data_IF_827843987472
#
_entry.id   IF_827843987472
#
_cell.length_a   1.000
_cell.length_b   1.000
_cell.length_c   1.000
_cell.angle_alpha   90.00
_cell.angle_beta   90.00
_cell.angle_gamma   90.00
#
_symmetry.space_group_name_H-M   'P 1'
#
loop_
_entity.id
_entity.type
_entity.pdbx_description
1 polymer ?
#
# COMPACT_ATOMS: atom_id res chain seq x y z
N UNK A 1 3.14 -2.55 22.45
CA UNK A 1 2.29 -3.57 21.91
C UNK A 1 1.92 -3.72 20.75
N UNK A 2 1.61 -4.71 19.59
CA UNK A 2 1.21 -4.38 18.51
C UNK A 2 0.21 -6.30 18.12
N UNK A 3 -0.86 -6.03 17.04
CA UNK A 3 -1.75 -6.75 16.85
C UNK A 3 -1.07 -7.80 15.88
N UNK A 4 -1.81 -9.13 16.19
CA UNK A 4 -1.12 -10.39 14.87
C UNK A 4 -2.72 -11.21 14.66
N UNK A 5 -2.62 -11.05 13.46
CA UNK A 5 -4.26 -11.84 12.84
C UNK A 5 -3.89 -12.49 12.02
N UNK A 6 -4.10 -13.91 12.23
CA UNK A 6 -3.84 -14.68 11.17
C UNK A 6 -4.92 -15.63 10.99
N UNK A 7 -5.48 -15.45 9.48
CA UNK A 7 -6.86 -16.34 8.99
C UNK A 7 -6.49 -17.47 7.92
N UNK A 8 -7.64 -18.45 8.35
CA UNK A 8 -7.35 -19.43 7.31
C UNK A 8 -8.15 -19.03 5.60
N UNK A 9 -9.29 -18.02 5.81
CA UNK A 9 -10.12 -17.95 4.70
C UNK A 9 -9.09 -17.16 3.57
N UNK A 10 -8.55 -17.48 2.73
CA UNK A 10 -7.45 -17.16 1.89
C UNK A 10 -7.96 -15.38 1.10
N UNK A 11 -9.57 -15.22 1.25
CA UNK A 11 -10.15 -14.12 1.30
C UNK A 11 -10.56 -13.20 2.49
N UNK A 12 -9.88 -13.40 3.44
CA UNK A 12 -10.71 -12.85 4.79
C UNK A 12 -9.91 -11.30 4.77
N UNK A 13 -8.92 -10.96 4.38
CA UNK A 13 -8.12 -9.66 4.07
C UNK A 13 -8.69 -9.30 3.03
N UNK A 14 -8.87 -9.65 1.86
CA UNK A 14 -8.97 -9.02 0.75
C UNK A 14 -9.67 -8.20 0.38
N UNK A 15 -10.50 -7.09 1.35
CA UNK A 15 -11.55 -5.82 1.16
C UNK A 15 -10.71 -4.67 1.99
N UNK A 16 -11.66 -3.49 1.78
CA UNK A 16 -10.82 -2.12 2.16
C UNK A 16 -12.06 -1.62 3.32
N UNK A 17 -13.41 -2.63 3.40
CA UNK A 17 -14.32 -2.53 3.81
C UNK A 17 -14.21 -2.48 5.27
N UNK A 18 -15.19 -3.42 5.89
CA UNK A 18 -15.30 -3.74 7.41
C UNK A 18 -14.62 -5.30 7.31
N UNK A 19 -13.60 -5.62 8.00
CA UNK A 19 -12.95 -6.77 8.59
C UNK A 19 -13.86 -7.20 9.80
N UNK A 20 -13.64 -8.90 10.07
CA UNK A 20 -14.31 -9.27 10.61
C UNK A 20 -13.42 -11.08 11.23
N UNK A 21 -13.35 -11.04 12.70
CA UNK A 21 -12.68 -12.63 12.93
C UNK A 21 -13.86 -12.47 14.17
N UNK A 22 -13.80 -14.16 14.45
CA UNK A 22 -14.89 -14.43 15.71
C UNK A 22 -14.35 -14.08 17.19
N UNK A 23 -15.09 -13.39 18.25
CA UNK A 23 -14.97 -13.42 19.31
C UNK A 23 -14.06 -14.27 19.89
N UNK A 24 -14.29 -15.90 19.74
CA UNK A 24 -13.61 -16.28 20.28
C UNK A 24 -12.41 -16.55 19.95
N UNK A 25 -11.61 -16.19 19.26
CA UNK A 25 -10.12 -16.01 18.56
C UNK A 25 -9.75 -15.19 19.38
N UNK A 26 -9.65 -14.03 19.55
CA UNK A 26 -9.39 -13.13 20.11
C UNK A 26 -8.28 -13.02 21.71
N UNK A 27 -7.57 -12.52 21.63
CA UNK A 27 -6.45 -13.00 22.73
C UNK A 27 -5.75 -14.42 22.70
N UNK A 28 -6.05 -15.24 21.52
CA UNK A 28 -5.74 -16.53 21.71
C UNK A 28 -4.15 -16.10 20.98
N UNK A 29 -3.24 -16.87 21.71
CA UNK A 29 -1.39 -17.08 21.10
C UNK A 29 -1.39 -15.76 22.26
N UNK A 30 -1.74 -15.32 23.06
CA UNK A 30 -1.92 -13.84 23.54
C UNK A 30 -1.16 -13.76 24.89
N UNK A 31 -0.22 -13.72 25.08
CA UNK A 31 1.08 -13.44 26.19
C UNK A 31 1.64 -12.11 26.76
N UNK A 32 1.87 -11.71 27.48
CA UNK A 32 2.19 -10.38 28.04
C UNK A 32 1.55 -9.84 29.01
N UNK A 33 2.24 -8.41 29.47
CA UNK A 33 1.24 -7.87 30.69
C UNK A 33 0.60 -6.59 29.74
N UNK A 34 0.84 -6.42 28.37
CA UNK A 34 0.08 -5.06 27.97
C UNK A 34 -1.57 -5.85 27.60
N UNK A 35 -1.06 -6.83 26.87
CA UNK A 35 -2.34 -7.60 26.69
C UNK A 35 -3.91 -7.21 27.91
N UNK A 36 -3.39 -7.64 29.04
CA UNK A 36 -3.92 -7.69 30.45
C UNK A 36 -5.09 -6.58 30.00
N UNK A 37 -4.81 -5.24 29.70
CA UNK A 37 -5.42 -4.14 29.66
C UNK A 37 -6.75 -3.88 28.44
N UNK A 38 -6.08 -5.07 27.81
CA UNK A 38 -7.63 -5.10 26.34
C UNK A 38 -8.35 -6.17 26.48
N UNK A 39 -9.64 -6.16 26.91
CA UNK A 39 -11.17 -6.82 26.78
C UNK A 39 -12.22 -6.40 25.66
N UNK A 40 -12.62 -7.66 25.22
CA UNK A 40 -13.72 -7.46 24.64
C UNK A 40 -15.17 -6.91 25.16
N UNK A 41 -14.67 -7.21 26.48
CA UNK A 41 -16.45 -6.80 27.71
C UNK A 41 -16.58 -5.09 27.81
N UNK A 42 -14.95 -4.39 27.45
CA UNK A 42 -14.54 -3.32 28.37
C UNK A 42 -13.91 -2.32 27.06
N UNK A 43 -15.18 -2.37 26.08
CA UNK A 43 -14.77 -1.65 24.66
C UNK A 43 -14.03 -0.80 24.69
N UNK A 44 -14.09 0.72 25.34
CA UNK A 44 -12.91 1.75 25.77
C UNK A 44 -11.53 0.92 25.60
N UNK A 45 -11.01 0.24 26.14
CA UNK A 45 -9.95 -0.57 26.06
C UNK A 45 -9.33 -1.00 24.80
N UNK A 46 -10.72 -1.48 23.67
CA UNK A 46 -10.37 -2.09 22.49
C UNK A 46 -9.04 -0.68 21.61
N UNK A 47 -9.59 0.71 22.38
CA UNK A 47 -8.46 1.75 21.95
C UNK A 47 -7.42 1.85 21.40
N UNK A 48 -7.05 0.52 22.76
CA UNK A 48 -5.67 0.66 22.73
C UNK A 48 -4.96 0.24 21.52
N UNK A 49 -5.74 -0.76 20.67
CA UNK A 49 -5.27 -1.30 19.99
C UNK A 49 -5.70 -0.83 18.26
N UNK A 50 -6.48 0.54 17.84
CA UNK A 50 -6.94 1.16 17.15
C UNK A 50 -5.75 2.03 16.42
N UNK A 51 -4.37 2.01 17.71
CA UNK A 51 -3.38 2.78 17.59
C UNK A 51 -1.89 1.74 17.19
N UNK A 52 -1.86 1.10 17.12
CA UNK A 52 -0.82 0.04 17.57
C UNK A 52 -0.89 -0.58 16.38
N UNK A 53 0.37 -1.27 15.96
CA UNK A 53 1.16 -1.65 14.78
C UNK A 53 0.05 -3.02 14.63
N UNK A 54 -0.30 -3.26 13.84
CA UNK A 54 -0.89 -4.57 13.25
C UNK A 54 -0.61 -5.23 12.09
N UNK A 55 -0.97 -6.70 12.00
CA UNK A 55 -0.16 -7.26 10.93
C UNK A 55 -1.33 -8.24 10.87
N UNK A 56 -1.99 -8.29 9.52
CA UNK A 56 -2.64 -9.42 9.16
C UNK A 56 -2.22 -10.65 7.73
N UNK A 57 -1.99 -11.64 8.36
CA UNK A 57 -1.83 -12.73 7.47
C UNK A 57 -2.68 -14.01 7.56
N UNK A 58 -2.45 -14.78 6.67
CA UNK A 58 -2.91 -16.52 6.59
C UNK A 58 -2.37 -17.41 7.01
N UNK A 59 -3.05 -18.13 7.63
CA UNK A 59 -2.38 -19.49 7.64
C UNK A 59 -1.33 -20.03 6.59
N UNK A 60 -0.68 -21.22 6.91
CA UNK A 60 0.15 -21.42 5.95
C UNK A 60 -0.59 -22.18 5.02
N UNK A 61 -0.06 -22.18 3.80
CA UNK A 61 -0.60 -22.99 2.46
C UNK A 61 -0.04 -22.40 0.64
N UNK A 62 -0.47 -23.00 0.00
CA UNK A 62 0.22 -23.24 -1.03
C UNK A 62 -0.35 -21.61 -1.97
N UNK A 63 -1.40 -21.18 -1.42
CA UNK A 63 -1.76 -19.73 -2.41
C UNK A 63 -0.99 -18.68 -1.87
N UNK A 64 -0.51 -18.18 -3.31
CA UNK A 64 0.03 -16.96 -3.15
C UNK A 64 -0.25 -15.53 -2.24
N UNK A 65 -1.58 -15.13 -1.74
CA UNK A 65 -1.90 -14.39 -1.01
C UNK A 65 -1.68 -14.87 0.39
N UNK A 66 -0.91 -15.74 0.61
CA UNK A 66 -1.13 -16.38 1.94
C UNK A 66 1.13 -15.77 2.31
N UNK A 67 1.71 -15.78 0.82
CA UNK A 67 3.03 -14.95 1.50
C UNK A 67 3.14 -13.90 1.64
N UNK A 68 1.79 -12.94 1.53
CA UNK A 68 1.61 -11.45 1.90
C UNK A 68 1.29 -11.26 3.40
N UNK A 69 2.03 -10.43 4.08
CA UNK A 69 1.40 -10.31 5.33
C UNK A 69 1.49 -8.54 5.38
N UNK A 70 0.30 -8.33 5.04
CA UNK A 70 -0.23 -6.83 5.27
C UNK A 70 0.29 -6.39 6.59
N UNK A 71 0.74 -5.02 6.80
CA UNK A 71 1.13 -4.13 7.86
C UNK A 71 0.07 -2.65 8.08
N UNK A 72 -0.09 -2.36 8.66
CA UNK A 72 -1.16 -1.05 9.32
C UNK A 72 -1.36 -0.77 10.48
N UNK A 73 -2.67 -0.26 10.84
CA UNK A 73 -3.41 0.05 11.85
C UNK A 73 -4.62 -0.52 11.58
N UNK A 74 -5.30 -0.98 13.04
CA UNK A 74 -6.83 -1.34 13.12
C UNK A 74 -7.54 -0.08 13.38
N UNK A 75 -8.93 0.47 13.19
CA UNK A 75 -9.43 1.20 13.40
C UNK A 75 -11.02 0.43 13.52
N UNK A 76 -11.53 1.60 14.15
CA UNK A 76 -13.32 1.25 14.87
C UNK A 76 -13.52 -0.25 15.14
N UNK A 77 -12.97 -0.54 16.08
CA UNK A 77 -12.81 -2.10 16.54
C UNK A 77 -13.97 -2.50 17.23
N UNK A 78 -15.02 -3.00 17.35
CA UNK A 78 -16.21 -3.21 18.26
C UNK A 78 -16.66 -4.78 18.03
N UNK A 79 -17.29 -5.35 19.15
CA UNK A 79 -18.17 -6.59 18.89
C UNK A 79 -19.73 -6.50 18.21
N UNK A 80 -19.90 -7.09 17.08
CA UNK A 80 -21.15 -7.43 16.71
C UNK A 80 -21.60 -8.44 16.49
N UNK A 81 -22.32 -9.17 17.40
CA UNK A 81 -23.02 -10.67 17.85
C UNK A 81 -21.66 -11.49 18.02
N UNK A 82 -21.68 -12.90 17.53
CA UNK A 82 -20.08 -13.11 17.64
C UNK A 82 -18.58 -12.87 17.56
N UNK A 83 -18.95 -11.64 16.22
CA UNK A 83 -17.62 -11.38 15.70
C UNK A 83 -17.07 -9.68 16.15
N UNK A 84 -15.80 -9.93 16.36
CA UNK A 84 -14.92 -9.16 16.45
C UNK A 84 -14.97 -8.05 14.79
N UNK A 85 -15.49 -6.69 15.29
CA UNK A 85 -15.33 -6.47 13.43
C UNK A 85 -14.26 -4.86 13.84
N UNK A 86 -13.25 -4.51 12.66
CA UNK A 86 -12.99 -2.74 12.31
C UNK A 86 -12.42 -3.29 11.12
N UNK A 87 -11.64 -1.57 10.98
CA UNK A 87 -11.10 -1.41 9.70
C UNK A 87 -10.05 -1.99 9.61
N UNK A 88 -9.34 -1.66 8.53
CA UNK A 88 -7.50 -1.73 8.47
C UNK A 88 -7.20 -0.67 7.83
N UNK A 89 -6.55 0.22 7.80
CA UNK A 89 -5.59 0.91 7.57
C UNK A 89 -4.36 0.25 6.82
N UNK A 90 -4.06 0.03 6.06
CA UNK A 90 -2.57 -0.60 5.38
C UNK A 90 -1.46 0.56 5.18
N UNK A 91 -0.64 0.34 6.10
CA UNK A 91 0.40 1.00 5.37
C UNK A 91 1.74 0.27 4.68
N UNK A 92 1.64 -0.89 4.38
CA UNK A 92 2.83 -1.51 3.84
C UNK A 92 2.66 -2.92 3.99
N UNK A 93 3.40 -3.49 3.07
CA UNK A 93 3.37 -5.00 3.23
C UNK A 93 4.87 -5.58 3.78
N UNK A 94 4.68 -7.07 4.18
CA UNK A 94 5.81 -7.93 4.25
C UNK A 94 5.69 -9.09 3.41
N UNK A 95 7.12 -9.61 3.17
CA UNK A 95 6.62 -11.44 2.68
C UNK A 95 6.48 -12.18 4.23
N UNK A 96 5.65 -13.21 3.88
CA UNK A 96 5.87 -14.53 5.63
C UNK A 96 7.22 -14.76 5.70
N UNK A 97 7.99 -15.32 4.33
CA UNK A 97 9.15 -15.47 4.97
C UNK A 97 9.93 -14.15 5.96
N UNK A 98 10.06 -13.16 5.76
CA UNK A 98 10.44 -11.64 6.55
C UNK A 98 9.85 -12.33 8.03
N UNK A 99 8.11 -12.53 7.94
CA UNK A 99 7.84 -12.82 9.23
C UNK A 99 8.29 -13.89 10.34
N UNK A 100 8.51 -14.38 9.50
CA UNK A 100 8.93 -15.77 10.23
C UNK A 100 10.15 -16.00 10.69
N UNK A 101 11.20 -15.22 9.94
CA UNK A 101 12.70 -14.48 10.35
C UNK A 101 12.61 -14.30 11.50
N UNK A 102 11.68 -13.54 11.84
CA UNK A 102 12.04 -12.67 13.12
C UNK A 102 10.66 -13.18 13.88
N UNK A 103 10.10 -14.61 14.05
CA UNK A 103 9.04 -14.99 14.55
C UNK A 103 9.45 -15.21 15.94
N UNK A 104 10.68 -15.65 16.23
CA UNK A 104 11.11 -15.47 18.02
C UNK A 104 11.17 -14.30 18.67
N UNK A 105 11.51 -13.01 17.78
CA UNK A 105 11.18 -11.52 18.05
C UNK A 105 9.84 -10.82 18.18
N UNK A 106 9.02 -11.72 17.83
CA UNK A 106 7.88 -11.35 17.36
C UNK A 106 6.83 -12.09 18.63
N UNK A 107 7.42 -12.79 19.54
CA UNK A 107 6.79 -13.93 19.89
C UNK A 107 5.99 -14.96 19.72
N UNK A 108 6.12 -15.13 18.64
CA UNK A 108 5.33 -16.41 18.11
C UNK A 108 5.76 -17.58 17.99
N UNK A 109 4.77 -18.33 18.70
CA UNK A 109 4.89 -19.40 19.32
C UNK A 109 5.41 -20.67 18.21
N UNK A 110 5.57 -22.35 18.42
CA UNK A 110 5.43 -22.53 17.17
C UNK A 110 4.12 -23.23 17.03
N UNK A 111 4.08 -23.57 15.28
CA UNK A 111 2.33 -23.54 14.89
C UNK A 111 1.74 -22.32 15.13
N UNK A 112 1.80 -21.56 15.75
CA UNK A 112 0.88 -20.32 15.97
C UNK A 112 0.61 -19.86 13.98
N UNK A 113 1.36 -19.95 13.08
CA UNK A 113 1.95 -19.66 12.21
C UNK A 113 0.19 -20.57 11.11
N UNK A 114 -0.07 -21.35 11.81
CA UNK A 114 -1.47 -22.08 10.96
C UNK A 114 -2.45 -22.46 11.78
N UNK A 115 -2.80 -21.50 12.06
CA UNK A 115 -3.86 -21.57 13.07
C UNK A 115 -4.53 -20.21 13.63
N UNK A 116 -5.76 -19.67 12.63
CA UNK A 116 -6.88 -18.92 12.50
C UNK A 116 -7.26 -18.13 14.31
N UNK A 117 -6.16 -16.94 14.47
CA UNK A 117 -6.56 -16.07 16.00
C UNK A 117 -6.60 -14.97 15.62
N UNK A 118 -6.48 -14.12 16.93
CA UNK A 118 -5.97 -12.88 16.91
C UNK A 118 -5.18 -12.78 18.35
N UNK A 119 -3.56 -12.54 18.19
CA UNK A 119 -3.06 -12.61 18.84
C UNK A 119 -2.39 -10.71 19.74
N UNK A 120 -2.13 -10.48 20.86
CA UNK A 120 -1.90 -9.27 21.26
C UNK A 120 -0.49 -9.23 21.86
N UNK A 121 0.27 -9.37 21.15
CA UNK A 121 1.98 -9.31 21.43
C UNK A 121 2.31 -7.83 22.20
N UNK A 122 3.50 -8.21 23.26
CA UNK A 122 3.82 -7.07 23.48
C UNK A 122 4.96 -6.77 22.94
N UNK A 123 5.49 -5.30 23.36
CA UNK A 123 6.50 -4.18 22.73
C UNK A 123 6.08 -3.84 21.14
N UNK A 124 7.34 -3.68 20.15
CA UNK A 124 7.47 -2.99 19.01
C UNK A 124 8.15 -4.23 18.31
N UNK A 125 7.28 -3.42 16.91
CA UNK A 125 7.65 -4.66 15.85
C UNK A 125 9.35 -4.34 15.67
N UNK A 126 10.22 -5.08 15.64
CA UNK A 126 11.91 -4.92 15.24
C UNK A 126 12.22 -3.97 14.34
N UNK A 127 13.24 -2.87 14.77
CA UNK A 127 13.57 -2.10 13.53
C UNK A 127 14.16 -2.62 12.60
N UNK A 128 14.45 -3.82 12.39
CA UNK A 128 15.23 -4.74 11.45
C UNK A 128 14.23 -4.79 10.41
N UNK A 129 12.92 -5.60 10.83
CA UNK A 129 11.49 -5.96 10.52
C UNK A 129 11.32 -4.76 9.54
N UNK A 130 11.18 -3.72 10.26
CA UNK A 130 10.42 -2.63 9.46
C UNK A 130 11.06 -2.18 8.59
N UNK A 131 12.70 -2.23 8.29
CA UNK A 131 13.45 -1.66 7.47
C UNK A 131 13.05 -2.84 5.84
N UNK A 132 12.79 -3.96 6.35
CA UNK A 132 11.90 -4.55 5.27
C UNK A 132 10.59 -4.58 4.57
N UNK A 133 9.74 -3.30 5.38
CA UNK A 133 8.51 -2.80 4.92
C UNK A 133 8.46 -2.49 3.27
N UNK A 134 7.85 -3.23 2.23
CA UNK A 134 7.60 -2.75 1.14
C UNK A 134 6.07 -2.11 1.03
N UNK A 135 6.47 -1.25 0.49
CA UNK A 135 4.85 -0.24 0.00
C UNK A 135 3.65 -1.17 -0.48
N UNK A 136 2.16 -0.63 -0.11
CA UNK A 136 1.48 -0.83 -0.33
C UNK A 136 1.41 -1.42 -2.38
N UNK A 137 1.62 -0.47 -2.95
CA UNK A 137 1.96 -0.73 -4.26
C UNK A 137 3.14 -0.79 -4.58
N UNK A 138 3.37 -1.28 -5.94
CA UNK A 138 4.72 -0.89 -7.01
C UNK A 138 4.69 -0.43 -7.54
N UNK A 139 3.39 -0.03 -8.14
CA UNK A 139 3.36 1.41 -8.75
C UNK A 139 1.94 2.07 -8.69
N UNK A 140 2.32 3.75 -8.89
CA UNK A 140 1.29 4.43 -8.62
C UNK A 140 1.06 4.83 -10.50
N UNK A 141 -0.22 5.08 -10.89
CA UNK A 141 -0.59 5.45 -12.04
C UNK A 141 -1.26 7.07 -12.11
N UNK A 142 -0.61 8.04 -12.01
CA UNK A 142 -0.79 9.45 -11.80
C UNK A 142 -1.40 10.17 -13.16
N UNK A 143 -2.83 10.34 -13.32
CA UNK A 143 -3.09 11.08 -14.16
C UNK A 143 -4.24 11.45 -14.55
N UNK A 144 -4.66 12.32 -15.53
CA UNK A 144 -6.34 13.39 -15.46
C UNK A 144 -7.64 12.15 -15.79
N UNK A 145 -7.99 12.44 -15.55
CA UNK A 145 -9.73 11.87 -15.75
C UNK A 145 -10.15 11.52 -17.32
N UNK A 146 -9.86 12.37 -18.08
CA UNK A 146 -9.73 12.40 -19.55
C UNK A 146 -9.20 10.98 -20.08
N UNK A 147 -8.16 10.71 -19.55
CA UNK A 147 -7.25 9.84 -20.07
C UNK A 147 -7.60 8.32 -19.56
N UNK A 148 -8.53 7.87 -18.56
CA UNK A 148 -8.87 7.24 -17.49
C UNK A 148 -8.26 5.44 -18.62
N UNK A 149 -9.37 6.27 -19.82
CA UNK A 149 -9.82 4.82 -20.78
C UNK A 149 -8.27 4.04 -20.67
N UNK A 150 -7.24 4.71 -21.66
CA UNK A 150 -5.90 3.93 -21.62
C UNK A 150 -5.31 3.57 -20.35
N UNK A 151 -5.42 4.35 -19.54
CA UNK A 151 -4.65 4.36 -18.07
C UNK A 151 -5.33 3.22 -17.27
N UNK A 152 -6.44 2.97 -17.26
CA UNK A 152 -7.19 1.31 -16.65
C UNK A 152 -6.87 0.41 -17.69
N UNK A 153 -6.71 0.48 -18.83
CA UNK A 153 -6.13 -0.77 -19.39
C UNK A 153 -4.97 -1.00 -19.41
N UNK A 154 -3.98 -0.15 -19.32
CA UNK A 154 -2.65 -0.35 -18.54
C UNK A 154 -2.84 -1.00 -17.36
N UNK A 155 -3.70 -0.34 -16.07
CA UNK A 155 -3.63 -0.78 -14.94
C UNK A 155 -3.74 -2.63 -14.96
N UNK A 156 -5.01 -2.58 -15.68
CA UNK A 156 -5.79 -4.24 -15.82
C UNK A 156 -4.55 -5.23 -16.35
N UNK A 157 -3.69 -4.84 -17.07
CA UNK A 157 -3.17 -5.45 -17.52
C UNK A 157 -1.23 -5.57 -16.54
N UNK A 158 -1.00 -4.88 -15.73
CA UNK A 158 -0.25 -4.41 -14.70
C UNK A 158 -0.76 -5.85 -13.69
N UNK A 159 -1.85 -5.83 -13.09
CA UNK A 159 -2.93 -6.46 -12.15
C UNK A 159 -2.65 -7.46 -12.58
N UNK A 160 -3.18 -7.97 -13.60
CA UNK A 160 -2.45 -9.57 -14.75
C UNK A 160 -1.40 -10.18 -14.48
N UNK A 161 -0.35 -9.31 -14.53
CA UNK A 161 0.99 -9.67 -14.36
C UNK A 161 1.18 -10.07 -12.68
N UNK A 162 0.57 -9.63 -11.58
CA UNK A 162 0.48 -9.87 -10.08
C UNK A 162 1.01 -8.62 -9.83
N UNK A 163 1.52 -7.69 -10.45
CA UNK A 163 1.40 -6.27 -9.90
C UNK A 163 0.30 -5.37 -9.05
N UNK A 164 1.32 -4.88 -7.64
CA UNK A 164 -0.07 -4.09 -7.45
C UNK A 164 0.02 -2.44 -7.73
N UNK A 165 -0.76 -2.42 -7.89
CA UNK A 165 -1.31 -0.90 -8.91
C UNK A 165 -2.21 0.12 -8.00
N UNK A 166 -1.49 1.38 -7.82
CA UNK A 166 -2.56 2.24 -7.12
C UNK A 166 -3.24 3.32 -8.64
N UNK A 167 -4.02 2.90 -8.50
CA UNK A 167 -4.91 3.96 -9.62
C UNK A 167 -5.51 5.38 -8.74
N UNK A 168 -5.17 6.20 -9.79
CA UNK A 168 -4.98 7.74 -8.82
C UNK A 168 -5.96 8.89 -9.70
N UNK A 169 -7.10 8.06 -9.81
CA UNK A 169 -8.33 9.57 -11.17
C UNK A 169 -7.78 11.29 -10.35
N UNK A 170 -7.54 12.16 -10.86
CA UNK A 170 -7.73 13.53 -10.84
C UNK A 170 -9.34 13.69 -11.63
N UNK A 171 -10.23 13.62 -11.17
CA UNK A 171 -11.69 14.21 -11.61
C UNK A 171 -12.02 15.13 -10.72
N UNK A 172 -12.97 16.32 -10.99
CA UNK A 172 -13.30 17.36 -10.12
C UNK A 172 -13.97 17.08 -9.35
N UNK A 173 -15.13 15.46 -8.83
CA UNK A 173 -15.28 15.24 -7.74
C UNK A 173 -14.50 14.63 -6.94
N UNK A 174 -13.24 14.09 -7.27
CA UNK A 174 -11.96 13.18 -6.67
C UNK A 174 -10.99 14.10 -6.17
N UNK A 175 -10.93 16.04 -6.78
CA UNK A 175 -10.56 16.44 -6.07
C UNK A 175 -10.95 17.75 -5.27
N UNK A 176 -12.40 17.74 -5.14
CA UNK A 176 -13.51 18.51 -4.37
C UNK A 176 -12.69 18.37 -2.70
N UNK A 177 -11.67 19.69 -2.19
CA UNK A 177 -11.85 18.92 -1.00
C UNK A 177 -9.88 18.51 -0.74
N UNK A 178 -9.59 18.24 -1.64
CA UNK A 178 -8.43 17.54 -1.29
C UNK A 178 -7.41 18.59 -1.18
N UNK A 179 -6.36 18.75 -0.61
CA UNK A 179 -4.72 19.37 -0.76
C UNK A 179 -4.15 18.27 -1.44
N UNK A 180 -3.62 18.99 -2.61
CA UNK A 180 -3.17 18.07 -3.91
C UNK A 180 -1.80 17.99 -3.41
N UNK A 181 -1.30 18.89 -2.80
CA UNK A 181 0.84 18.62 -2.71
C UNK A 181 0.76 17.64 -1.33
N UNK A 182 -0.38 17.15 -0.53
CA UNK A 182 -0.22 16.40 0.40
C UNK A 182 -0.31 14.98 0.17
N UNK A 183 -1.42 14.99 -1.27
CA UNK A 183 -1.94 13.92 -2.21
C UNK A 183 -0.81 13.26 -2.71
N UNK A 184 -0.09 14.21 -3.48
CA UNK A 184 0.67 13.54 -4.07
C UNK A 184 1.89 12.89 -3.27
N UNK A 185 2.17 13.94 -2.59
CA UNK A 185 3.53 13.60 -1.31
C UNK A 185 2.48 12.07 -0.09
N UNK A 186 1.53 11.89 -0.26
CA UNK A 186 1.13 10.86 0.20
C UNK A 186 1.41 9.45 -0.96
N UNK A 187 1.15 9.68 -2.43
CA UNK A 187 1.47 8.94 -3.27
C UNK A 187 2.83 8.60 -3.28
N UNK A 188 3.98 9.47 -3.16
CA UNK A 188 5.77 9.17 -3.17
C UNK A 188 5.89 8.60 -2.18
N UNK A 189 5.25 8.69 -0.52
CA UNK A 189 5.23 8.23 0.11
C UNK A 189 5.06 6.57 0.36
N UNK A 190 4.05 6.48 -0.32
CA UNK A 190 3.13 4.87 -0.22
C UNK A 190 3.33 4.41 -1.61
N UNK A 191 4.06 4.70 -2.36
CA UNK A 191 4.62 3.42 -3.72
C UNK A 191 6.17 3.03 -3.44
N UNK A 192 6.30 1.86 -3.74
CA UNK A 192 7.82 1.17 -3.05
C UNK A 192 8.79 1.14 -4.46
N UNK A 193 8.01 1.43 -5.57
CA UNK A 193 9.36 1.71 -6.60
C UNK A 193 9.22 2.71 -8.20
N UNK A 194 7.88 2.96 -8.12
CA UNK A 194 7.91 4.03 -8.93
C UNK A 194 6.03 4.68 -9.45
N UNK A 195 6.20 5.94 -9.73
CA UNK A 195 5.12 6.91 -10.06
C UNK A 195 4.86 6.85 -11.83
N UNK A 196 4.09 6.37 -12.64
CA UNK A 196 3.93 6.69 -13.96
C UNK A 196 3.08 7.67 -13.65
N UNK A 197 3.94 9.25 -14.46
CA UNK A 197 3.34 10.07 -14.74
C UNK A 197 2.74 10.21 -15.93
N UNK A 198 1.28 10.08 -16.18
CA UNK A 198 0.82 9.67 -18.02
C UNK A 198 0.32 11.95 -17.94
N UNK A 199 1.45 12.25 -19.00
CA UNK A 199 1.64 13.72 -18.87
C UNK A 199 0.52 13.81 -20.34
N UNK A 200 -0.27 14.92 -20.09
CA UNK A 200 -1.67 15.39 -21.27
C UNK A 200 -1.00 16.68 -20.91
N UNK A 201 -2.01 17.19 -21.91
CA UNK A 201 -3.28 18.93 -21.87
C UNK A 201 -3.45 19.30 -20.86
N UNK A 202 -4.56 17.78 -20.41
CA UNK A 202 -5.52 17.74 -19.24
C UNK A 202 -4.59 17.65 -17.93
N UNK A 203 -3.69 16.55 -18.03
CA UNK A 203 -3.19 16.60 -16.61
C UNK A 203 -1.95 17.87 -16.45
N UNK A 204 -1.68 18.57 -17.32
CA UNK A 204 -1.02 19.95 -16.85
C UNK A 204 -2.00 20.91 -16.60
N UNK A 205 -3.13 21.02 -17.24
CA UNK A 205 -4.08 22.21 -17.14
C UNK A 205 -4.89 21.74 -15.64
N UNK A 206 -4.85 20.42 -14.82
CA UNK A 206 -6.19 20.39 -13.85
C UNK A 206 -5.21 19.96 -12.73
N UNK A 207 -3.97 19.50 -12.76
CA UNK A 207 -3.40 18.80 -11.67
C UNK A 207 -2.09 19.02 -11.65
N UNK A 208 -1.13 20.17 -12.66
CA UNK A 208 0.20 20.76 -12.37
C UNK A 208 -0.19 22.09 -11.89
N UNK A 209 -1.51 23.11 -12.52
CA UNK A 209 -1.84 23.94 -11.93
C UNK A 209 -1.64 24.43 -10.57
N UNK A 210 -2.40 23.26 -10.33
CA UNK A 210 -3.14 23.09 -8.73
C UNK A 210 -2.63 22.81 -7.83
N UNK A 211 -1.18 22.67 -7.86
CA UNK A 211 -0.34 22.08 -6.98
C UNK A 211 0.47 23.36 -6.88
N UNK A 212 0.36 24.55 -5.50
CA UNK A 212 0.79 25.62 -5.39
C UNK A 212 2.09 25.60 -4.76
N UNK A 213 2.68 24.48 -4.59
CA UNK A 213 4.31 23.84 -4.11
C UNK A 213 4.72 23.56 -5.56
N UNK A 214 4.59 24.09 -7.03
CA UNK A 214 4.97 23.66 -7.73
C UNK A 214 6.72 23.38 -8.01
N UNK A 215 7.13 24.20 -7.22
CA UNK A 215 8.56 24.06 -6.94
C UNK A 215 9.30 22.78 -6.41
N UNK A 216 8.18 22.17 -4.95
CA UNK A 216 9.24 21.40 -4.55
C UNK A 216 8.57 19.84 -5.01
N UNK A 217 7.85 19.61 -6.48
CA UNK A 217 7.26 18.70 -6.86
C UNK A 217 7.86 18.03 -8.02
N UNK A 218 8.52 19.68 -8.81
CA UNK A 218 9.69 19.58 -9.65
C UNK A 218 10.96 19.45 -9.48
N UNK A 219 11.40 19.65 -8.50
CA UNK A 219 12.56 19.77 -7.33
C UNK A 219 13.04 18.29 -7.70
N UNK A 220 11.59 17.55 -6.53
CA UNK A 220 11.90 16.00 -6.32
C UNK A 220 11.51 14.92 -7.80
N UNK A 221 11.15 15.49 -8.94
CA UNK A 221 11.25 15.05 -10.14
C UNK A 221 12.90 15.02 -10.87
N UNK A 222 13.28 16.29 -10.41
CA UNK A 222 14.79 17.13 -10.80
C UNK A 222 15.62 15.92 -10.10
N UNK A 223 15.76 15.77 -8.88
CA UNK A 223 16.18 14.93 -7.82
C UNK A 223 16.30 13.48 -7.92
N UNK A 224 15.18 12.69 -7.77
CA UNK A 224 14.72 11.45 -7.67
C UNK A 224 14.61 10.93 -9.06
N UNK A 225 15.39 11.30 -10.13
CA UNK A 225 15.48 10.73 -11.98
C UNK A 225 14.72 9.62 -11.73
N UNK A 226 15.15 8.32 -11.15
CA UNK A 226 14.52 6.79 -11.05
C UNK A 226 13.10 6.62 -10.70
N UNK A 227 12.48 7.86 -9.64
CA UNK A 227 11.38 7.31 -9.38
C UNK A 227 9.83 7.94 -10.45
N UNK A 228 10.35 8.68 -10.88
CA UNK A 228 9.03 8.86 -12.05
C UNK A 228 9.59 8.62 -12.94
N UNK A 229 8.29 7.86 -13.94
CA UNK A 229 8.50 7.38 -14.95
C UNK A 229 7.60 7.96 -16.17
N UNK A 230 7.97 9.18 -16.59
CA UNK A 230 7.07 10.03 -17.58
C UNK A 230 6.37 9.57 -18.72
N UNK A 231 5.30 9.30 -18.86
CA UNK A 231 4.48 8.40 -20.39
C UNK A 231 4.01 9.93 -20.36
N UNK A 232 3.91 10.30 -21.85
CA UNK A 232 3.25 10.99 -22.85
C UNK A 232 2.39 10.81 -23.68
N UNK A 233 1.02 11.35 -23.53
CA UNK A 233 0.39 11.52 -25.07
C UNK A 233 0.39 12.48 -25.83
N UNK A 234 0.85 13.41 -25.57
CA UNK A 234 1.37 14.61 -26.30
C UNK A 234 2.23 15.31 -26.10
N UNK A 235 2.68 16.46 -26.96
CA UNK A 235 4.17 17.20 -26.58
C UNK A 235 3.94 18.26 -25.25
N UNK A 236 2.98 18.48 -24.46
CA UNK A 236 2.49 19.29 -23.53
C UNK A 236 4.03 19.37 -22.62
N UNK A 237 4.40 20.60 -22.92
CA UNK A 237 5.32 20.69 -21.90
C UNK A 237 4.87 20.81 -20.43
N UNK A 238 5.88 19.86 -19.20
CA UNK A 238 5.81 20.62 -17.89
C UNK A 238 6.45 21.63 -17.18
N UNK A 239 5.81 22.71 -16.61
CA UNK A 239 6.25 23.54 -16.10
C UNK A 239 7.43 22.96 -15.49
N UNK A 240 8.93 23.64 -15.48
CA UNK A 240 9.71 23.38 -14.51
C UNK A 240 10.55 22.05 -14.07
N UNK A 241 10.32 20.94 -15.23
CA UNK A 241 10.77 19.65 -15.38
C UNK A 241 11.42 20.19 -16.17
N UNK A 242 13.42 19.05 -15.95
CA UNK A 242 13.99 19.28 -16.63
C UNK A 242 14.02 19.06 -18.17
N UNK A 243 14.32 19.08 -19.37
CA UNK A 243 14.56 18.68 -20.35
C UNK A 243 15.20 17.06 -20.55
N UNK A 244 15.74 16.91 -19.70
CA UNK A 244 17.21 16.20 -19.39
C UNK A 244 16.00 14.61 -18.79
N UNK A 245 15.23 14.54 -18.47
CA UNK A 245 14.29 13.48 -17.86
C UNK A 245 13.97 12.66 -19.62
N UNK A 246 14.39 11.48 -19.57
CA UNK A 246 13.98 10.69 -20.54
C UNK A 246 11.80 10.55 -20.46
N UNK A 247 11.15 10.30 -21.12
CA UNK A 247 10.16 9.69 -21.24
C UNK A 247 9.76 8.75 -22.28
N UNK A 248 8.41 8.23 -22.06
CA UNK A 248 8.16 7.44 -23.10
C UNK A 248 6.71 7.99 -23.55
N UNK A 249 6.90 7.92 -24.76
CA UNK A 249 6.05 8.46 -25.95
C UNK A 249 4.60 7.70 -26.09
N UNK A 250 3.50 7.71 -25.95
CA UNK A 250 1.99 6.91 -25.91
C UNK A 250 1.29 7.02 -27.21
N UNK A 251 1.60 8.04 -28.04
CA UNK A 251 1.09 8.56 -29.76
C UNK A 251 0.73 7.55 -30.20
N UNK A 252 1.97 6.40 -30.42
CA UNK A 252 1.54 5.23 -31.10
C UNK A 252 2.00 3.65 -30.19
N UNK A 253 1.85 4.25 -29.11
CA UNK A 253 2.16 2.87 -28.19
C UNK A 253 0.33 2.08 -27.39
N UNK A 254 0.47 1.15 -27.29
CA UNK A 254 -1.08 0.26 -26.57
C UNK A 254 -0.63 0.32 -25.04
N UNK A 255 -1.69 0.58 -24.40
CA UNK A 255 -1.78 0.50 -23.18
C UNK A 255 -0.90 -0.74 -22.02
N UNK A 256 -1.08 -2.25 -23.46
CA UNK A 256 -0.04 -3.55 -23.27
C UNK A 256 0.95 -3.35 -23.52
N UNK A 257 2.10 -2.59 -24.63
CA UNK A 257 3.21 -2.09 -24.74
C UNK A 257 3.99 -1.15 -23.70
N UNK A 258 2.88 -0.17 -23.14
CA UNK A 258 3.43 0.19 -22.10
C UNK A 258 3.82 -0.54 -20.58
N UNK A 259 2.23 -0.94 -20.17
CA UNK A 259 2.48 -2.36 -19.52
C UNK A 259 3.91 -3.18 -19.14
N UNK A 260 4.18 -3.60 -20.06
CA UNK A 260 5.14 -4.43 -20.34
C UNK A 260 6.40 -3.67 -19.99
N UNK A 261 6.58 -2.53 -20.43
CA UNK A 261 7.74 -1.86 -20.40
C UNK A 261 7.85 -1.23 -18.44
N UNK A 262 6.71 -1.09 -17.75
CA UNK A 262 6.44 -0.83 -16.45
C UNK A 262 7.40 -2.28 -15.77
N UNK A 263 6.57 -3.29 -16.03
CA UNK A 263 6.63 -4.73 -15.21
C UNK A 263 8.41 -5.23 -15.56
N UNK A 264 8.79 -4.88 -16.84
CA UNK A 264 10.11 -4.78 -16.87
C UNK A 264 11.09 -3.99 -15.97
N UNK A 265 10.83 -2.74 -16.30
CA UNK A 265 11.00 -1.63 -15.12
C UNK A 265 11.42 -2.54 -13.62
N UNK A 266 10.02 -2.70 -13.17
CA UNK A 266 9.72 -3.23 -11.53
C UNK A 266 10.99 -4.46 -11.56
N UNK A 267 11.06 -5.38 -12.27
CA UNK A 267 11.68 -6.91 -12.67
C UNK A 267 13.31 -6.62 -12.39
N UNK A 268 13.49 -5.16 -13.28
CA UNK A 268 14.82 -5.00 -12.99
C UNK A 268 15.21 -3.74 -12.84
N UNK A 269 15.20 -2.97 -11.66
CA UNK A 269 15.12 -1.85 -10.94
C UNK A 269 16.58 -1.67 -11.77
N UNK A 270 16.91 -0.51 -12.23
CA UNK A 270 18.21 0.10 -12.45
C UNK A 270 18.92 0.48 -11.10
N UNK A 271 20.22 -0.36 -10.86
CA UNK A 271 21.01 -0.59 -9.76
C UNK A 271 21.57 0.82 -9.86
N UNK A 272 20.94 1.44 -8.75
CA UNK A 272 21.64 2.99 -8.44
C UNK A 272 22.01 2.48 -6.82
N UNK A 273 23.09 3.69 -6.86
CA UNK A 273 23.54 3.87 -5.37
C UNK A 273 22.85 3.92 -4.27
N UNK A 274 23.53 3.51 -3.13
CA UNK A 274 23.26 3.55 -1.71
C UNK A 274 22.92 5.08 -1.12
#
# INVERSE_FOLDING_TARGET
MFSLLIAYDPTAWETDQVMRMDADRFKEYTDGAEAQAVSLEKPKTLKLLEEAPALLMYEGGPEASREIVRYGTLRNIHVTGQHVTFRFTEKGRFTRADILEFSRHLSMGHWEENRTHWAIKDGDLPAALLKRLQSRYDVVLSFAGEDREYVQATADYLIAEGIHVFYDTYDEANLWGKNLAEHFEWVYRNSSAYCVMFISKWYVKKIWTILERRSAVARAIAEDKEYILPARFDNTEVPNVLPTVKYVSLKDKTPQELGELIVRKLRHPSVTGR
#
